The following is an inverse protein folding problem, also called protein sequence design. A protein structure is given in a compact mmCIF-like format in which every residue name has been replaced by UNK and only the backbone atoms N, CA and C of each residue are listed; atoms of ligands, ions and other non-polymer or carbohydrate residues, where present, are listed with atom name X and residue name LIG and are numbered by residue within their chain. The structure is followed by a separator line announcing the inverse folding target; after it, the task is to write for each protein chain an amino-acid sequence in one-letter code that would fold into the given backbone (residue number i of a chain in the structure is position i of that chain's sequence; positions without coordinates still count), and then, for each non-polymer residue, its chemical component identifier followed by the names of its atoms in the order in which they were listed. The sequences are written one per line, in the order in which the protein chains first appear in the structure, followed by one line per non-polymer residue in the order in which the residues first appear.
data_IF_694538858330
#
_entry.id   IF_694538858330
#
_cell.length_a   1.000
_cell.length_b   1.000
_cell.length_c   1.000
_cell.angle_alpha   90.00
_cell.angle_beta   90.00
_cell.angle_gamma   90.00
#
_symmetry.space_group_name_H-M   'P 1'
#
loop_
_entity.id
_entity.type
_entity.pdbx_description
1 polymer ?
#
# COMPACT_ATOMS: atom_id res chain seq x y z
N UNK A 1 15.84 32.39 52.46
CA UNK A 1 14.63 31.99 51.56
C UNK A 1 14.70 30.28 51.13
N UNK A 2 14.51 29.42 50.93
CA UNK A 2 14.99 28.15 51.45
C UNK A 2 13.50 27.48 50.36
N UNK A 3 13.48 27.01 48.95
CA UNK A 3 12.71 25.90 48.43
C UNK A 3 13.63 24.72 48.77
N UNK A 4 12.87 23.60 48.67
CA UNK A 4 12.90 21.96 48.73
C UNK A 4 11.47 21.75 47.99
N UNK A 5 12.07 21.08 46.83
CA UNK A 5 11.66 20.44 45.69
C UNK A 5 11.34 19.10 46.51
N UNK A 6 9.94 19.10 46.79
CA UNK A 6 9.60 17.57 47.39
C UNK A 6 8.99 16.84 46.38
N UNK A 7 9.53 15.74 46.31
CA UNK A 7 9.50 14.38 45.03
C UNK A 7 7.93 14.24 45.44
N UNK A 8 7.20 13.74 44.30
CA UNK A 8 5.79 13.01 44.09
C UNK A 8 6.86 11.46 43.69
N UNK A 9 7.57 10.62 45.21
CA UNK A 9 8.09 9.50 44.95
C UNK A 9 6.71 8.32 45.11
N UNK A 10 5.63 8.12 43.92
CA UNK A 10 4.92 6.82 43.15
C UNK A 10 6.16 5.76 43.08
N UNK A 11 5.44 5.02 44.38
CA UNK A 11 5.93 3.58 44.31
C UNK A 11 6.12 2.76 43.36
N UNK A 12 6.89 2.82 42.21
CA UNK A 12 6.34 1.74 41.48
C UNK A 12 6.82 0.59 41.55
N UNK A 13 5.86 0.11 42.48
CA UNK A 13 5.46 -1.74 42.63
C UNK A 13 6.50 -2.73 41.69
N UNK A 14 7.17 -3.60 42.03
CA UNK A 14 7.94 -4.44 41.16
C UNK A 14 7.40 -4.96 40.16
N UNK A 15 7.86 -5.35 39.31
CA UNK A 15 7.33 -5.86 38.23
C UNK A 15 7.12 -7.60 38.33
N UNK A 16 7.49 -8.35 39.50
CA UNK A 16 7.19 -9.33 40.69
C UNK A 16 5.66 -9.44 40.84
N UNK A 17 5.23 -8.40 41.45
CA UNK A 17 4.07 -8.63 42.14
C UNK A 17 2.83 -7.97 41.23
N UNK A 18 3.26 -8.06 39.63
CA UNK A 18 1.93 -8.03 38.60
C UNK A 18 2.12 -9.26 37.93
N UNK A 19 2.81 -10.24 37.90
CA UNK A 19 2.59 -11.65 37.49
C UNK A 19 2.26 -12.65 38.37
N UNK A 20 1.77 -12.29 39.74
CA UNK A 20 1.33 -13.36 40.30
C UNK A 20 -0.11 -13.22 40.71
N UNK A 21 -0.44 -11.92 40.60
CA UNK A 21 -1.94 -11.50 40.37
C UNK A 21 -2.68 -11.96 39.41
N UNK A 22 -1.46 -12.30 38.16
CA UNK A 22 -2.39 -12.41 36.79
C UNK A 22 -2.53 -14.21 36.60
N UNK A 23 -1.52 -15.03 37.47
CA UNK A 23 -1.37 -16.47 37.48
C UNK A 23 -2.12 -17.46 37.93
N UNK A 24 -3.36 -16.90 39.06
CA UNK A 24 -4.55 -17.34 39.17
C UNK A 24 -5.91 -16.94 38.81
N UNK A 25 -6.14 -16.28 37.39
CA UNK A 25 -7.20 -16.11 36.19
C UNK A 25 -7.43 -17.62 35.48
N UNK A 26 -6.89 -18.41 35.79
CA UNK A 26 -7.30 -19.92 35.38
C UNK A 26 -8.85 -19.56 34.76
N UNK A 27 -9.07 -19.15 33.64
CA UNK A 27 -10.61 -19.69 32.62
C UNK A 27 -11.85 -20.27 33.89
N UNK A 28 -12.15 -19.59 34.45
CA UNK A 28 -13.44 -20.04 35.14
C UNK A 28 -14.46 -19.86 33.97
N UNK A 29 -14.79 -20.81 33.72
CA UNK A 29 -16.09 -21.20 32.45
C UNK A 29 -16.41 -19.86 31.47
N UNK A 30 -16.34 -19.83 30.45
CA UNK A 30 -16.99 -18.72 29.63
C UNK A 30 -18.72 -19.05 29.62
N UNK A 31 -19.55 -18.97 30.60
CA UNK A 31 -20.77 -19.04 31.12
C UNK A 31 -21.40 -18.64 30.02
N UNK A 32 -22.02 -19.13 29.33
CA UNK A 32 -23.19 -18.64 27.86
C UNK A 32 -23.55 -17.73 28.74
N UNK A 33 -23.68 -16.35 28.48
CA UNK A 33 -25.00 -15.44 29.09
C UNK A 33 -26.65 -16.11 29.03
N UNK A 34 -26.91 -16.18 29.66
CA UNK A 34 -28.69 -16.68 29.54
C UNK A 34 -29.56 -15.96 29.38
N UNK A 35 -30.27 -16.07 28.25
CA UNK A 35 -31.36 -15.95 27.52
C UNK A 35 -32.18 -14.35 27.92
N UNK A 36 -32.26 -14.52 29.62
CA UNK A 36 -32.14 -13.29 30.21
C UNK A 36 -31.24 -12.27 30.34
N UNK A 37 -29.61 -13.13 30.25
CA UNK A 37 -28.51 -11.71 29.89
C UNK A 37 -28.87 -11.05 28.97
N UNK A 38 -28.63 -12.24 27.86
CA UNK A 38 -29.02 -11.50 26.18
C UNK A 38 -30.13 -10.30 26.18
N UNK A 39 -31.09 -10.98 26.76
CA UNK A 39 -32.34 -9.74 26.85
C UNK A 39 -31.72 -8.21 27.23
N UNK A 40 -31.02 -8.24 28.60
CA UNK A 40 -30.87 -7.66 29.05
C UNK A 40 -29.63 -6.47 28.69
N UNK A 41 -28.57 -7.39 28.11
CA UNK A 41 -27.48 -6.72 27.05
C UNK A 41 -28.35 -5.89 25.60
N UNK A 42 -29.25 -6.48 24.80
CA UNK A 42 -29.74 -6.08 23.86
C UNK A 42 -30.72 -4.63 24.41
N UNK A 43 -30.84 -4.83 25.86
CA UNK A 43 -32.17 -3.62 26.20
C UNK A 43 -30.96 -2.25 26.59
N UNK A 44 -29.86 -2.86 27.04
CA UNK A 44 -28.74 -1.64 27.39
C UNK A 44 -27.83 -1.13 25.78
N UNK A 45 -28.07 -2.04 25.07
CA UNK A 45 -27.44 -1.58 23.67
C UNK A 45 -28.54 -0.76 23.65
N UNK A 46 -29.95 -0.88 23.27
CA UNK A 46 -30.69 0.01 22.47
C UNK A 46 -30.66 1.18 23.35
N UNK A 47 -30.77 1.31 24.90
CA UNK A 47 -30.37 2.40 25.50
C UNK A 47 -29.53 3.32 25.27
N UNK A 48 -28.35 2.82 25.12
CA UNK A 48 -27.08 3.14 25.29
C UNK A 48 -26.90 3.80 23.85
N UNK A 49 -27.76 3.29 22.89
CA UNK A 49 -27.88 3.71 21.46
C UNK A 49 -28.62 5.15 21.65
N UNK A 50 -29.86 5.29 21.76
CA UNK A 50 -30.64 6.06 22.26
C UNK A 50 -29.81 7.65 23.07
N UNK A 51 -29.01 6.90 24.33
CA UNK A 51 -28.54 7.92 24.92
C UNK A 51 -27.27 8.59 24.30
N UNK A 52 -26.70 7.88 23.44
CA UNK A 52 -25.52 8.38 22.71
C UNK A 52 -25.92 9.62 21.75
N UNK A 53 -27.56 9.13 21.13
CA UNK A 53 -28.30 10.21 20.42
C UNK A 53 -28.69 11.38 20.73
N UNK A 54 -29.21 11.27 22.02
CA UNK A 54 -29.74 12.34 23.05
C UNK A 54 -28.64 13.53 23.36
N UNK A 55 -27.56 12.80 23.40
CA UNK A 55 -26.01 13.56 23.96
C UNK A 55 -25.30 13.95 23.08
N UNK A 56 -25.53 13.63 21.66
CA UNK A 56 -25.28 14.08 20.78
C UNK A 56 -25.04 15.54 20.76
N UNK A 57 -24.49 16.56 20.54
CA UNK A 57 -24.52 18.08 20.54
C UNK A 57 -24.87 18.52 19.00
N UNK A 58 -25.69 19.08 18.92
CA UNK A 58 -26.60 19.41 17.48
C UNK A 58 -25.96 20.28 16.62
N UNK A 59 -26.17 19.94 15.65
CA UNK A 59 -25.03 20.80 14.77
C UNK A 59 -24.89 22.30 14.31
N UNK A 60 -25.30 22.77 15.46
CA UNK A 60 -25.01 24.36 15.96
C UNK A 60 -24.09 24.54 16.79
N UNK A 61 -23.44 23.21 17.59
CA UNK A 61 -22.65 23.20 18.67
C UNK A 61 -21.31 23.80 18.10
N UNK A 62 -20.40 24.71 18.67
CA UNK A 62 -19.20 25.18 17.81
C UNK A 62 -18.45 24.05 17.73
N UNK A 63 -18.22 22.93 18.86
CA UNK A 63 -17.31 21.99 18.05
C UNK A 63 -17.76 20.54 16.92
N UNK A 64 -19.05 20.90 16.66
CA UNK A 64 -19.53 20.14 15.71
C UNK A 64 -19.17 20.51 14.22
N UNK A 65 -19.15 22.40 14.25
CA UNK A 65 -19.21 22.53 13.23
C UNK A 65 -17.30 23.08 13.36
N UNK A 66 -16.21 23.29 13.86
CA UNK A 66 -15.03 22.82 14.23
C UNK A 66 -15.05 21.70 13.33
N UNK A 67 -15.33 20.43 13.47
CA UNK A 67 -14.79 19.12 13.05
C UNK A 67 -15.51 19.25 11.64
N UNK A 68 -16.87 20.04 11.30
CA UNK A 68 -17.02 20.22 9.67
C UNK A 68 -15.92 20.64 9.16
N UNK A 69 -15.34 21.71 9.50
CA UNK A 69 -14.86 22.99 8.46
C UNK A 69 -13.32 22.08 8.62
N UNK A 70 -12.65 21.34 9.66
CA UNK A 70 -11.86 20.23 9.58
C UNK A 70 -11.77 19.03 8.25
N UNK A 71 -12.92 18.81 8.43
CA UNK A 71 -13.45 17.70 7.37
C UNK A 71 -13.12 18.02 5.75
N UNK A 72 -14.12 19.41 5.84
CA UNK A 72 -14.13 20.11 4.81
C UNK A 72 -12.82 20.41 3.83
N UNK A 73 -12.03 21.18 4.66
CA UNK A 73 -10.44 21.17 4.46
C UNK A 73 -10.02 20.20 4.23
N UNK A 74 -9.63 18.90 4.88
CA UNK A 74 -9.12 18.12 4.60
C UNK A 74 -9.44 17.49 2.93
N UNK A 75 -10.46 17.42 2.94
CA UNK A 75 -11.64 16.83 1.81
C UNK A 75 -11.12 17.55 0.70
N UNK A 76 -10.31 18.94 0.42
CA UNK A 76 -10.24 19.88 -0.33
C UNK A 76 -8.67 19.45 -0.39
N UNK A 77 -7.73 19.30 0.37
CA UNK A 77 -6.74 19.27 0.04
C UNK A 77 -6.09 18.08 -0.30
N UNK A 78 -7.19 16.54 -0.27
CA UNK A 78 -7.57 15.21 -0.97
C UNK A 78 -7.79 15.93 -2.64
N UNK A 79 -8.67 16.50 -2.32
CA UNK A 79 -9.32 16.49 -4.02
C UNK A 79 -8.23 17.68 -5.26
N UNK A 80 -7.30 18.12 -4.38
CA UNK A 80 -6.21 19.31 -4.82
C UNK A 80 -5.56 18.42 -4.97
N UNK A 81 -4.65 17.13 -4.44
CA UNK A 81 -3.52 16.46 -4.18
C UNK A 81 -4.05 15.07 -5.29
N UNK A 82 -5.13 14.81 -5.79
CA UNK A 82 -5.52 13.87 -6.17
C UNK A 82 -5.51 14.50 -7.67
N UNK A 83 -5.96 15.59 -7.82
CA UNK A 83 -6.05 16.65 -9.25
C UNK A 83 -4.62 16.26 -10.38
N UNK A 84 -3.27 16.53 -9.20
CA UNK A 84 -1.98 16.60 -9.35
C UNK A 84 -1.26 15.65 -9.49
N UNK A 85 -1.75 14.44 -9.04
CA UNK A 85 -1.38 13.11 -8.94
C UNK A 85 -2.00 12.56 -10.60
N UNK A 86 -3.11 12.73 -11.01
CA UNK A 86 -3.94 12.62 -11.90
C UNK A 86 -3.07 12.68 -13.06
N UNK A 87 -2.96 14.23 -12.99
CA UNK A 87 -2.09 14.92 -14.41
C UNK A 87 -0.85 14.61 -14.16
N UNK A 88 0.42 14.19 -12.73
CA UNK A 88 1.16 13.40 -13.36
C UNK A 88 1.37 11.98 -13.73
N UNK A 89 0.15 11.19 -13.59
CA UNK A 89 0.31 10.01 -14.27
C UNK A 89 -0.03 9.74 -15.97
N UNK A 90 -1.34 10.88 -16.09
CA UNK A 90 -0.90 10.87 -17.71
C UNK A 90 -0.09 11.71 -18.16
N UNK A 91 0.97 12.90 -17.54
CA UNK A 91 2.07 12.79 -18.57
C UNK A 91 2.98 11.65 -18.66
N UNK A 92 3.14 10.64 -17.04
CA UNK A 92 3.76 9.62 -17.12
C UNK A 92 3.41 8.45 -17.88
N UNK A 93 2.50 8.53 -18.13
CA UNK A 93 2.02 7.44 -19.27
C UNK A 93 2.08 7.56 -20.93
N UNK A 94 1.72 8.84 -20.99
CA UNK A 94 2.09 9.33 -22.22
C UNK A 94 3.70 8.88 -22.76
N UNK A 95 4.54 9.54 -21.90
CA UNK A 95 5.80 8.79 -21.97
C UNK A 95 5.96 7.69 -22.17
N UNK A 96 5.98 6.56 -21.44
CA UNK A 96 6.03 4.88 -20.91
C UNK A 96 5.10 4.65 -22.71
N UNK A 97 4.07 4.76 -23.21
CA UNK A 97 3.74 4.88 -24.11
C UNK A 97 4.56 4.76 -25.46
N UNK A 98 5.12 6.44 -25.69
CA UNK A 98 6.28 6.52 -25.95
C UNK A 98 7.40 5.85 -26.51
N UNK A 99 7.92 5.92 -25.16
CA UNK A 99 9.03 5.34 -24.99
C UNK A 99 9.49 3.07 -25.24
N UNK A 100 7.89 2.98 -25.54
CA UNK A 100 7.24 1.47 -25.70
C UNK A 100 7.50 1.28 -26.73
N UNK A 101 6.99 2.30 -27.88
CA UNK A 101 6.95 2.69 -29.06
C UNK A 101 8.18 2.25 -29.59
N UNK A 102 9.13 3.25 -29.41
CA UNK A 102 10.34 3.62 -29.80
C UNK A 102 11.50 2.31 -29.66
N UNK A 103 11.41 1.63 -27.95
CA UNK A 103 11.63 0.42 -28.03
C UNK A 103 11.05 -0.86 -28.93
N UNK A 104 10.11 -1.02 -29.28
CA UNK A 104 9.35 -1.63 -30.31
C UNK A 104 10.14 -1.45 -32.10
N UNK A 105 10.43 -0.19 -31.85
CA UNK A 105 10.89 0.23 -33.44
C UNK A 105 12.22 -0.26 -33.59
N UNK A 106 12.63 0.13 -32.47
CA UNK A 106 14.13 -0.29 -32.56
C UNK A 106 14.67 -1.88 -32.39
N UNK A 107 13.65 -2.48 -31.72
CA UNK A 107 13.93 -4.15 -31.69
C UNK A 107 13.28 -4.60 -33.27
N UNK A 108 12.30 -4.15 -33.47
CA UNK A 108 12.21 -4.37 -35.39
C UNK A 108 13.10 -4.36 -36.38
N UNK A 109 13.89 -3.05 -36.21
CA UNK A 109 15.28 -2.59 -36.97
C UNK A 109 16.43 -3.34 -36.43
N UNK A 110 16.42 -3.98 -35.30
CA UNK A 110 17.60 -4.88 -35.02
C UNK A 110 17.28 -6.49 -35.73
N UNK A 111 16.16 -6.89 -35.84
CA UNK A 111 15.71 -7.99 -36.22
C UNK A 111 16.43 -7.99 -37.56
N UNK A 112 15.75 -7.22 -38.66
CA UNK A 112 16.02 -6.66 -39.56
C UNK A 112 17.41 -7.20 -39.90
N UNK A 113 18.12 -6.29 -39.12
CA UNK A 113 19.81 -6.19 -39.04
C UNK A 113 20.28 -7.54 -39.23
N UNK A 114 19.62 -7.91 -38.09
CA UNK A 114 19.86 -9.41 -37.58
C UNK A 114 20.11 -10.56 -38.90
N UNK A 115 18.93 -9.87 -39.09
CA UNK A 115 18.00 -10.88 -39.92
C UNK A 115 19.49 -11.21 -42.03
N UNK A 116 19.39 -9.57 -42.08
CA UNK A 116 20.43 -9.50 -42.98
C UNK A 116 21.95 -9.56 -42.71
N UNK A 117 22.41 -9.58 -41.86
CA UNK A 117 23.41 -10.33 -41.47
C UNK A 117 23.97 -11.60 -41.51
N UNK A 118 22.95 -12.24 -41.04
CA UNK A 118 22.85 -13.41 -41.23
C UNK A 118 22.78 -14.26 -42.53
N UNK A 119 21.75 -13.51 -43.75
CA UNK A 119 21.69 -13.91 -44.70
C UNK A 119 23.07 -13.51 -45.96
N UNK A 120 24.20 -12.58 -44.75
CA UNK A 120 25.33 -12.45 -45.89
C UNK A 120 26.41 -13.21 -45.18
N UNK A 121 26.45 -13.51 -44.06
CA UNK A 121 26.99 -14.75 -43.50
C UNK A 121 26.90 -15.73 -44.25
N UNK A 122 25.57 -16.31 -44.59
CA UNK A 122 25.49 -17.58 -45.64
C UNK A 122 26.32 -17.58 -47.00
N UNK A 123 26.31 -16.29 -47.57
CA UNK A 123 26.39 -16.15 -48.94
C UNK A 123 27.81 -16.48 -48.58
N UNK A 124 28.44 -15.60 -47.86
CA UNK A 124 30.28 -15.66 -47.69
C UNK A 124 30.34 -17.59 -47.35
N UNK A 125 29.66 -18.16 -46.43
CA UNK A 125 30.06 -19.23 -46.71
C UNK A 125 29.86 -20.26 -47.76
N UNK A 126 28.70 -20.00 -48.55
CA UNK A 126 28.54 -20.66 -49.90
C UNK A 126 29.34 -20.21 -50.61
N UNK A 127 29.77 -18.66 -51.27
CA UNK A 127 31.07 -18.20 -51.54
C UNK A 127 32.61 -19.29 -51.65
N UNK A 128 32.66 -19.01 -50.32
CA UNK A 128 34.02 -20.25 -49.48
C UNK A 128 33.58 -21.57 -49.96
N UNK A 129 32.50 -22.16 -49.50
CA UNK A 129 32.32 -24.02 -50.30
C UNK A 129 32.00 -23.73 -51.58
N UNK A 130 32.08 -23.09 -52.71
CA UNK A 130 32.27 -22.85 -54.00
C UNK A 130 33.81 -22.85 -54.81
N UNK A 131 34.00 -21.60 -53.57
CA UNK A 131 35.46 -21.88 -54.47
C UNK A 131 36.66 -22.93 -54.20
N UNK A 132 36.37 -23.49 -52.88
CA UNK A 132 36.52 -24.92 -52.35
C UNK A 132 36.15 -26.31 -53.23
N UNK A 133 35.48 -25.72 -53.41
CA UNK A 133 34.91 -26.95 -54.89
C UNK A 133 35.30 -26.65 -55.98
N UNK A 134 35.36 -25.62 -56.76
CA UNK A 134 36.24 -25.07 -57.97
C UNK A 134 37.47 -25.40 -57.67
N UNK A 135 38.58 -24.97 -56.75
CA UNK A 135 39.75 -25.47 -56.15
C UNK A 135 39.82 -27.21 -56.43
N UNK A 136 39.06 -27.80 -56.05
CA UNK A 136 38.98 -29.46 -55.87
C UNK A 136 38.80 -29.96 -57.20
N UNK A 137 37.93 -29.27 -57.87
CA UNK A 137 37.84 -29.71 -59.30
C UNK A 137 39.17 -29.03 -60.44
N UNK A 138 39.70 -28.25 -60.77
CA UNK A 138 40.91 -28.15 -61.40
C UNK A 138 41.84 -28.84 -60.53
N UNK A 139 42.10 -29.70 -59.66
CA UNK A 139 43.16 -31.08 -59.22
C UNK A 139 42.69 -32.11 -59.35
N UNK A 140 41.88 -32.73 -60.14
CA UNK A 140 41.00 -33.94 -60.83
C UNK A 140 41.12 -33.58 -62.63
#
# INVERSE_FOLDING_TARGET
MALPLSECAQTFGSPQQRNETNKGRHMSGFKEPSFADRQKAAQQARKSILEKFKAQPGPDDPAVQQRAAEREAQAAARAAAKIARDAEKAEKKRRDEEAAAEALALAAREKEEAAKREEALEAERKAARDARYAARKKRK
#
